data_IF_973516904437
#
_entry.id   IF_973516904437
#
_cell.length_a   1.000
_cell.length_b   1.000
_cell.length_c   1.000
_cell.angle_alpha   90.00
_cell.angle_beta   90.00
_cell.angle_gamma   90.00
#
_symmetry.space_group_name_H-M   'P 1'
#
loop_
_entity.id
_entity.type
_entity.pdbx_description
1 polymer ?
#
# COMPACT_ATOMS: atom_id res chain seq x y z
N UNK A 1 -5.72 10.63 -5.26
CA UNK A 1 -4.60 11.24 -5.06
C UNK A 1 -3.78 9.51 -4.99
N UNK A 2 -2.51 9.41 -5.54
CA UNK A 2 -2.11 7.27 -6.04
C UNK A 2 -0.75 7.45 -4.64
N UNK A 3 -0.65 6.36 -4.05
CA UNK A 3 0.21 6.51 -2.99
C UNK A 3 1.93 5.86 -4.49
N UNK A 4 1.62 5.60 -5.46
CA UNK A 4 2.72 4.86 -6.01
C UNK A 4 3.09 5.77 -7.58
N UNK A 5 4.43 5.84 -7.91
CA UNK A 5 4.39 6.78 -9.46
C UNK A 5 4.20 5.17 -10.07
N UNK A 6 4.43 5.33 -11.38
CA UNK A 6 4.89 3.63 -12.54
C UNK A 6 5.98 3.38 -11.76
N UNK A 7 7.25 4.69 -11.87
CA UNK A 7 8.51 4.25 -11.79
C UNK A 7 9.01 3.97 -10.62
N UNK A 8 7.96 4.19 -9.28
CA UNK A 8 8.46 3.25 -8.35
C UNK A 8 7.90 2.00 -8.40
N UNK A 9 7.05 1.28 -9.21
CA UNK A 9 6.72 0.01 -9.83
C UNK A 9 7.82 -0.79 -10.24
N UNK A 10 9.25 -0.37 -10.25
CA UNK A 10 9.86 -0.85 -10.83
C UNK A 10 11.12 -0.69 -9.93
N UNK A 11 11.71 -1.90 -8.89
CA UNK A 11 12.64 -2.28 -8.06
C UNK A 11 13.70 -3.06 -8.46
N UNK A 12 14.14 -2.13 -9.76
CA UNK A 12 15.42 -3.02 -9.97
C UNK A 12 15.21 -3.69 -11.53
N UNK A 13 16.39 -4.22 -11.95
CA UNK A 13 16.24 -4.76 -13.38
C UNK A 13 15.37 -5.68 -13.73
N UNK A 14 15.47 -6.83 -12.71
CA UNK A 14 14.83 -8.15 -12.93
C UNK A 14 13.23 -7.76 -13.22
N UNK A 15 12.85 -6.95 -12.37
CA UNK A 15 10.85 -6.17 -12.31
C UNK A 15 11.00 -5.50 -13.59
N UNK A 16 12.10 -5.10 -14.52
CA UNK A 16 11.74 -4.33 -15.43
C UNK A 16 11.53 -5.45 -16.27
N UNK A 17 12.74 -6.34 -16.56
CA UNK A 17 12.10 -7.81 -17.64
C UNK A 17 11.10 -8.29 -17.24
N UNK A 18 10.19 -8.45 -15.74
CA UNK A 18 9.24 -9.07 -15.57
C UNK A 18 8.06 -8.75 -16.23
N UNK A 19 7.73 -7.51 -16.14
CA UNK A 19 7.27 -6.12 -16.75
C UNK A 19 6.79 -6.17 -18.47
N UNK A 20 8.62 -5.86 -19.13
CA UNK A 20 9.04 -6.44 -20.21
C UNK A 20 8.08 -7.57 -21.14
N UNK A 21 8.25 -8.74 -20.64
CA UNK A 21 8.07 -9.72 -20.53
C UNK A 21 6.14 -9.94 -20.67
N UNK A 22 5.72 -9.02 -19.40
CA UNK A 22 4.28 -9.78 -19.26
C UNK A 22 3.70 -8.51 -20.54
N UNK A 23 4.22 -7.80 -20.93
CA UNK A 23 3.39 -7.08 -21.96
C UNK A 23 3.86 -7.08 -22.96
N UNK A 24 5.12 -7.77 -23.62
CA UNK A 24 5.47 -8.05 -24.78
C UNK A 24 6.27 -6.77 -25.17
N UNK A 25 6.57 -6.21 -24.47
CA UNK A 25 7.46 -4.81 -24.91
C UNK A 25 9.19 -4.35 -24.76
N UNK A 26 10.00 -4.23 -25.31
CA UNK A 26 11.10 -4.30 -24.95
C UNK A 26 11.61 -3.43 -23.62
N UNK A 27 12.23 -4.05 -23.03
CA UNK A 27 12.71 -3.60 -21.33
C UNK A 27 12.87 -1.86 -21.84
N UNK A 28 14.13 -1.70 -22.66
CA UNK A 28 14.61 -0.23 -22.73
C UNK A 28 12.86 0.99 -23.60
N UNK A 29 12.20 0.57 -23.74
CA UNK A 29 10.86 1.57 -24.65
C UNK A 29 10.20 1.47 -23.63
N UNK A 30 9.75 0.45 -22.40
CA UNK A 30 8.99 -0.21 -21.37
C UNK A 30 8.94 1.03 -20.20
N UNK A 31 10.67 1.24 -19.95
CA UNK A 31 11.30 2.19 -19.33
C UNK A 31 11.61 3.36 -19.82
N UNK A 32 11.73 3.75 -21.20
CA UNK A 32 11.02 5.29 -21.67
C UNK A 32 9.86 5.67 -21.74
N UNK A 33 8.70 4.87 -21.95
CA UNK A 33 7.26 5.04 -21.52
C UNK A 33 7.02 5.36 -20.26
N UNK A 34 7.22 5.17 -19.01
CA UNK A 34 7.26 4.97 -17.60
C UNK A 34 8.02 6.12 -17.35
N UNK A 35 9.18 6.49 -18.05
CA UNK A 35 10.27 7.60 -17.88
C UNK A 35 8.88 8.78 -18.44
N UNK A 36 8.36 9.07 -18.75
CA UNK A 36 7.70 10.21 -19.96
C UNK A 36 8.70 10.69 -20.60
N UNK A 37 9.76 9.86 -21.29
CA UNK A 37 10.90 9.69 -22.75
C UNK A 37 10.21 10.05 -23.49
N UNK A 38 10.82 10.44 -24.68
CA UNK A 38 10.37 10.59 -26.28
C UNK A 38 10.48 9.34 -26.97
N UNK A 39 9.45 8.98 -27.37
CA UNK A 39 9.67 7.26 -27.90
C UNK A 39 9.72 7.63 -29.51
N UNK A 40 9.84 8.39 -30.20
CA UNK A 40 9.69 8.45 -31.31
C UNK A 40 10.75 8.01 -32.41
N UNK A 41 11.80 7.35 -31.87
CA UNK A 41 12.80 6.79 -32.41
C UNK A 41 12.79 4.85 -32.50
N UNK A 42 11.82 4.77 -32.21
CA UNK A 42 10.72 3.55 -31.89
C UNK A 42 9.82 3.49 -33.07
N UNK A 43 9.46 1.89 -33.08
CA UNK A 43 8.16 1.36 -34.67
C UNK A 43 6.78 2.07 -33.71
N UNK A 44 6.18 2.45 -34.64
CA UNK A 44 4.89 2.77 -34.85
C UNK A 44 3.74 1.85 -33.56
N UNK A 45 4.07 0.60 -33.86
CA UNK A 45 3.98 -0.74 -33.19
C UNK A 45 4.60 -0.83 -31.97
N UNK A 46 5.78 -0.43 -32.01
CA UNK A 46 6.04 -0.65 -30.36
C UNK A 46 5.95 0.42 -29.92
N UNK A 47 5.56 1.56 -30.15
CA UNK A 47 5.18 2.62 -29.35
C UNK A 47 3.75 2.78 -29.10
N UNK A 48 3.08 1.78 -29.55
CA UNK A 48 1.34 1.55 -29.49
C UNK A 48 1.48 0.58 -27.87
N UNK A 49 2.05 -0.76 -27.97
CA UNK A 49 2.26 -1.47 -27.38
C UNK A 49 2.80 -0.57 -25.82
N UNK A 50 4.09 -0.11 -26.01
CA UNK A 50 4.42 1.24 -24.71
C UNK A 50 3.27 1.44 -24.18
N UNK A 51 2.73 2.24 -24.85
CA UNK A 51 1.56 3.17 -24.09
C UNK A 51 0.35 2.45 -23.46
N UNK A 52 -0.02 1.42 -24.07
CA UNK A 52 -1.23 0.48 -23.74
C UNK A 52 -0.33 -0.04 -22.53
N UNK A 53 0.60 -0.63 -22.40
CA UNK A 53 1.27 -1.21 -21.19
C UNK A 53 1.64 -0.41 -19.93
N UNK A 54 1.46 0.91 -20.43
CA UNK A 54 1.72 2.32 -19.30
C UNK A 54 0.41 2.46 -18.66
N UNK A 55 -0.64 2.22 -19.78
CA UNK A 55 -2.27 2.84 -19.25
C UNK A 55 -2.42 1.38 -18.02
N UNK A 56 -2.30 -0.18 -18.82
CA UNK A 56 -2.35 -0.98 -17.83
C UNK A 56 -2.02 -0.78 -16.52
N UNK A 57 -0.96 -0.37 -16.51
CA UNK A 57 -0.17 -0.19 -15.07
C UNK A 57 -0.52 0.55 -14.28
N UNK A 58 -0.81 1.73 -14.56
CA UNK A 58 -1.50 3.10 -14.14
C UNK A 58 -3.15 2.50 -13.62
N UNK A 59 -3.88 1.94 -14.04
CA UNK A 59 -5.46 1.57 -13.89
C UNK A 59 -4.68 0.72 -13.04
N UNK A 60 -3.59 -0.48 -12.47
CA UNK A 60 -3.25 -1.58 -11.63
C UNK A 60 -3.11 -0.39 -10.70
N UNK A 61 -2.44 0.47 -10.63
CA UNK A 61 -1.83 1.12 -9.21
C UNK A 61 -2.78 2.28 -8.81
N UNK A 62 -3.72 2.50 -9.71
CA UNK A 62 -4.76 2.99 -9.05
C UNK A 62 -5.96 2.22 -8.28
N UNK A 63 -6.06 0.97 -8.71
CA UNK A 63 -6.66 -0.08 -7.94
C UNK A 63 -6.28 -0.39 -6.40
N UNK A 64 -5.08 -0.88 -7.14
CA UNK A 64 -4.50 -1.06 -5.78
C UNK A 64 -4.12 0.29 -4.67
N UNK A 65 -4.41 1.53 -4.92
CA UNK A 65 -4.57 2.43 -4.23
C UNK A 65 -6.11 2.76 -3.54
N UNK A 66 -7.16 2.29 -4.53
CA UNK A 66 -8.19 2.36 -4.18
C UNK A 66 -8.35 0.86 -2.91
N UNK A 67 -8.05 -0.24 -2.82
CA UNK A 67 -7.68 -0.92 -1.68
C UNK A 67 -7.07 -0.84 -0.46
N UNK A 68 -6.19 -0.01 -0.72
CA UNK A 68 -5.11 0.46 0.51
C UNK A 68 -6.49 1.18 1.49
N UNK A 69 -6.72 2.60 0.74
CA UNK A 69 -7.84 3.62 0.82
C UNK A 69 -9.12 3.00 1.65
N UNK A 70 -9.72 1.91 1.01
CA UNK A 70 -10.77 1.28 2.15
C UNK A 70 -10.26 0.62 3.11
N UNK A 71 -9.26 0.11 3.47
CA UNK A 71 -8.61 -0.41 4.61
C UNK A 71 -8.84 0.78 5.67
N UNK A 72 -7.76 2.01 5.08
CA UNK A 72 -7.40 3.14 5.74
C UNK A 72 -8.75 4.01 6.02
N UNK A 73 -9.96 3.89 5.66
CA UNK A 73 -11.20 4.44 5.69
C UNK A 73 -12.00 3.51 6.84
N UNK A 74 -11.72 2.29 6.70
CA UNK A 74 -12.55 1.70 7.97
C UNK A 74 -11.40 2.26 9.23
N UNK A 75 -10.30 2.37 9.49
CA UNK A 75 -9.80 2.80 10.77
C UNK A 75 -10.11 4.23 11.05
N UNK A 76 -10.54 5.11 10.34
CA UNK A 76 -11.34 6.35 10.06
C UNK A 76 -10.18 7.51 10.01
N UNK A 77 -9.05 7.24 9.06
CA UNK A 77 -8.25 8.24 8.66
C UNK A 77 -8.93 8.96 7.23
N UNK A 78 -8.12 10.16 7.50
CA UNK A 78 -9.17 11.26 6.25
C UNK A 78 -7.98 11.35 5.17
N UNK A 79 -8.76 10.91 4.10
CA UNK A 79 -8.63 10.26 3.12
C UNK A 79 -8.31 11.56 1.54
N UNK A 80 -7.56 12.45 1.02
CA UNK A 80 -6.45 11.39 0.81
C UNK A 80 -5.27 11.26 1.81
N UNK A 81 -4.23 9.92 2.16
CA UNK A 81 -3.38 10.61 3.17
C UNK A 81 -2.15 11.37 1.75
N UNK A 82 -1.38 11.58 2.88
CA UNK A 82 0.43 12.02 1.98
C UNK A 82 1.04 10.91 1.82
N UNK A 83 1.25 10.09 1.09
CA UNK A 83 2.46 9.36 1.11
C UNK A 83 3.70 9.82 1.23
N UNK A 84 4.21 11.12 0.98
CA UNK A 84 5.84 11.23 1.37
C UNK A 84 5.41 11.28 3.00
N UNK A 85 4.72 11.57 4.22
CA UNK A 85 4.61 10.85 5.41
C UNK A 85 4.79 9.67 5.25
N UNK A 86 4.25 8.62 5.05
CA UNK A 86 3.90 6.91 5.04
C UNK A 86 4.36 6.06 4.08
N UNK A 87 6.08 6.36 4.20
CA UNK A 87 6.42 5.36 3.16
C UNK A 87 6.42 3.85 2.59
N UNK A 88 5.93 3.25 4.01
CA UNK A 88 5.04 1.94 3.86
C UNK A 88 4.01 1.85 2.72
N UNK A 89 3.14 3.26 2.77
CA UNK A 89 1.79 3.14 1.79
C UNK A 89 2.46 2.64 0.59
N UNK A 90 3.84 3.26 -0.04
CA UNK A 90 4.19 2.99 -1.13
C UNK A 90 4.55 1.47 -1.23
N UNK A 91 4.86 0.62 -0.18
CA UNK A 91 5.72 -0.32 -0.31
C UNK A 91 4.28 -1.46 -0.25
N UNK A 92 3.54 -1.16 0.41
CA UNK A 92 1.88 -2.42 0.24
C UNK A 92 1.31 -2.03 -1.09
N UNK A 93 1.29 -0.43 -1.79
CA UNK A 93 0.78 -0.64 -2.46
C UNK A 93 1.47 -1.06 -3.96
N UNK A 94 2.88 -0.90 -4.01
CA UNK A 94 3.33 -1.30 -4.70
C UNK A 94 3.44 -3.51 -5.12
N UNK A 95 3.01 -3.99 -3.81
CA UNK A 95 2.88 -5.32 -3.81
C UNK A 95 2.02 -5.93 -3.84
N UNK A 96 0.45 -5.11 -4.13
CA UNK A 96 -0.84 -4.90 -4.56
C UNK A 96 -0.68 -4.87 -6.00
N UNK A 97 -0.46 -3.57 -6.22
CA UNK A 97 -0.15 -3.21 -7.75
C UNK A 97 0.23 -4.54 -8.69
N UNK A 98 1.28 -5.08 -8.20
CA UNK A 98 2.36 -5.94 -8.65
C UNK A 98 0.97 -7.13 -9.05
N UNK A 99 0.82 -7.77 -7.91
CA UNK A 99 -0.31 -8.56 -7.73
C UNK A 99 -1.08 -8.83 -9.09
N UNK A 100 -2.18 -7.77 -9.11
CA UNK A 100 -2.96 -7.74 -9.96
C UNK A 100 -2.61 -6.97 -11.36
N UNK A 101 -1.15 -6.88 -11.80
CA UNK A 101 -0.80 -7.41 -13.00
C UNK A 101 -0.55 -8.34 -13.33
N UNK A 102 -0.22 -9.22 -12.45
CA UNK A 102 -0.24 -11.17 -12.87
C UNK A 102 -1.35 -12.07 -12.23
N UNK A 103 -2.41 -11.40 -13.25
CA UNK A 103 -4.22 -12.25 -12.76
C UNK A 103 -4.09 -13.79 -13.09
N UNK A 104 -3.33 -14.26 -14.35
CA UNK A 104 -3.28 -15.75 -15.14
C UNK A 104 -1.79 -15.65 -15.14
N UNK A 105 -1.09 -16.56 -14.47
CA UNK A 105 -0.21 -17.56 -15.06
C UNK A 105 -0.15 -18.79 -14.63
N UNK A 106 -0.70 -19.79 -15.75
CA UNK A 106 -0.35 -21.51 -15.52
C UNK A 106 1.09 -21.72 -15.22
N UNK A 107 1.43 -21.56 -13.80
CA UNK A 107 2.58 -21.63 -13.99
C UNK A 107 3.69 -21.38 -12.34
N UNK A 108 3.09 -22.07 -11.31
CA UNK A 108 4.04 -21.92 -10.28
C UNK A 108 5.74 -21.82 -10.50
N UNK A 109 6.12 -20.83 -11.01
CA UNK A 109 7.48 -20.43 -11.17
C UNK A 109 7.80 -19.26 -9.75
N UNK A 110 8.79 -19.45 -8.94
CA UNK A 110 9.79 -18.73 -7.24
C UNK A 110 9.09 -17.29 -7.72
N UNK A 111 9.31 -16.41 -8.86
CA UNK A 111 8.78 -15.28 -8.59
C UNK A 111 7.33 -14.97 -8.03
N UNK A 112 6.28 -15.68 -8.79
CA UNK A 112 4.90 -15.68 -8.43
C UNK A 112 4.78 -15.85 -6.94
N UNK A 113 5.54 -16.80 -6.41
CA UNK A 113 5.30 -17.15 -4.86
C UNK A 113 5.65 -15.96 -4.17
N UNK A 114 7.03 -15.19 -4.35
CA UNK A 114 7.14 -14.01 -4.05
C UNK A 114 6.43 -12.96 -3.99
N UNK A 115 5.59 -12.89 -5.81
CA UNK A 115 4.84 -11.46 -5.38
C UNK A 115 3.21 -12.03 -4.60
N UNK A 116 2.97 -12.92 -4.83
CA UNK A 116 1.93 -13.93 -3.94
C UNK A 116 1.80 -13.45 -2.19
N UNK A 117 3.24 -13.95 -1.93
CA UNK A 117 3.63 -13.90 -0.22
C UNK A 117 3.53 -12.53 -0.20
N UNK A 118 4.10 -11.29 -0.91
CA UNK A 118 4.06 -10.17 -0.65
C UNK A 118 2.78 -9.25 -0.64
N UNK A 119 2.03 -10.16 -1.47
CA UNK A 119 0.47 -9.51 -1.69
C UNK A 119 -0.13 -9.55 -0.10
N UNK A 120 -0.27 -11.34 0.25
CA UNK A 120 -0.73 -11.54 1.50
C UNK A 120 -0.28 -10.89 2.68
N UNK A 121 1.07 -10.22 2.60
CA UNK A 121 2.00 -9.85 4.01
C UNK A 121 1.51 -8.67 3.90
N UNK A 122 1.24 -7.67 2.78
CA UNK A 122 0.61 -6.63 2.75
C UNK A 122 -1.07 -6.39 3.17
N UNK A 123 -1.37 -7.07 2.54
CA UNK A 123 -3.40 -7.33 3.07
C UNK A 123 -2.97 -7.33 4.18
N UNK A 124 -2.43 -8.40 5.32
CA UNK A 124 -2.49 -8.89 6.52
C UNK A 124 -1.84 -7.45 7.31
N UNK A 125 -1.25 -6.68 6.83
CA UNK A 125 -0.78 -5.76 7.60
C UNK A 125 -1.71 -4.62 7.37
N UNK A 126 -2.42 -4.09 6.43
CA UNK A 126 -3.48 -3.41 6.25
C UNK A 126 -4.65 -3.64 7.15
N UNK A 127 -5.08 -5.19 7.25
CA UNK A 127 -6.15 -5.67 8.22
C UNK A 127 -6.19 -5.43 9.14
N UNK A 128 -4.87 -5.27 9.86
CA UNK A 128 -4.03 -5.30 10.91
C UNK A 128 -4.67 -3.75 11.52
N UNK A 129 -3.86 -2.55 10.55
CA UNK A 129 -3.69 -1.31 10.52
C UNK A 129 -5.79 -0.88 10.98
N UNK A 130 -6.29 -1.65 9.67
CA UNK A 130 -8.24 -1.15 9.78
C UNK A 130 -8.61 -1.79 11.76
N UNK A 131 -7.72 -2.65 12.24
CA UNK A 131 -8.00 -3.70 13.08
C UNK A 131 -7.84 -2.46 14.28
N UNK A 132 -6.80 -1.75 14.03
CA UNK A 132 -5.56 -1.33 15.42
C UNK A 132 -5.08 -1.86 16.03
N UNK A 133 -4.40 -2.72 15.53
CA UNK A 133 -3.03 -3.33 16.34
C UNK A 133 -2.35 -2.83 15.48
N UNK A 134 -2.05 -2.49 14.56
CA UNK A 134 -0.85 -1.96 14.18
C UNK A 134 -0.86 -0.11 13.97
N UNK A 135 -0.11 0.60 13.69
CA UNK A 135 -0.30 1.85 13.68
C UNK A 135 0.40 2.27 12.14
N UNK A 136 0.62 3.38 11.73
CA UNK A 136 1.22 3.81 10.23
C UNK A 136 2.76 4.35 10.97
N UNK A 137 2.66 5.02 12.04
CA UNK A 137 3.88 5.09 12.64
C UNK A 137 3.70 6.45 13.36
N UNK A 138 4.87 7.25 13.23
CA UNK A 138 4.67 8.58 14.14
C UNK A 138 4.62 10.08 13.89
N UNK A 139 3.78 9.31 12.24
CA UNK A 139 3.10 10.55 11.93
C UNK A 139 1.57 10.49 11.58
N UNK A 140 1.44 9.33 12.65
CA UNK A 140 -0.61 8.41 12.46
C UNK A 140 -1.15 9.42 13.65
N UNK A 141 -2.41 10.01 12.83
CA UNK A 141 -3.23 11.04 13.51
C UNK A 141 -4.43 10.00 14.38
N UNK A 142 -3.91 8.93 14.03
CA UNK A 142 -5.15 8.43 15.06
C UNK A 142 -4.44 7.73 16.49
N UNK A 143 -3.35 7.96 16.76
CA UNK A 143 -2.45 7.29 18.06
C UNK A 143 -2.69 8.72 18.88
N UNK A 144 -2.95 10.13 18.16
CA UNK A 144 -3.19 11.20 18.83
C UNK A 144 -4.34 11.07 19.45
N UNK A 145 -5.24 10.65 19.22
CA UNK A 145 -7.00 10.60 19.98
C UNK A 145 -6.97 9.33 20.77
N UNK A 146 -6.11 8.08 20.79
CA UNK A 146 -5.73 7.22 21.66
C UNK A 146 -5.08 7.58 23.14
N UNK A 147 -4.14 8.12 22.97
CA UNK A 147 -4.01 9.47 23.96
C UNK A 147 -4.96 10.01 24.82
N UNK A 148 -5.87 10.57 24.07
CA UNK A 148 -6.88 10.81 25.17
C UNK A 148 -7.77 9.64 25.40
N UNK A 149 -8.11 8.57 25.14
CA UNK A 149 -8.33 7.13 25.61
C UNK A 149 -7.40 6.81 26.76
N UNK A 150 -6.33 7.70 27.02
CA UNK A 150 -5.57 7.22 28.26
C UNK A 150 -6.15 6.37 29.46
N UNK A 151 -5.42 5.29 29.79
CA UNK A 151 -5.87 4.06 30.77
C UNK A 151 -6.62 4.55 31.67
N UNK A 152 -8.10 5.25 32.06
CA UNK A 152 -8.62 5.58 33.11
C UNK A 152 -8.86 4.49 34.20
N UNK A 153 -7.93 4.52 35.15
CA UNK A 153 -8.39 3.64 36.78
C UNK A 153 -8.96 4.20 37.33
N UNK A 154 -10.18 4.27 36.96
CA UNK A 154 -11.13 4.61 37.93
C UNK A 154 -11.34 3.61 38.79
N UNK A 155 -11.18 4.04 40.24
CA UNK A 155 -11.27 3.02 41.59
C UNK A 155 -12.82 4.40 42.17
N UNK A 156 -13.10 3.27 42.87
CA UNK A 156 -14.29 3.52 43.36
C UNK A 156 -14.03 3.85 44.46
N UNK A 157 -14.59 5.21 45.12
CA UNK A 157 -15.18 6.00 46.39
C UNK A 157 -14.52 4.81 47.56
N UNK A 158 -13.75 5.11 48.51
CA UNK A 158 -13.47 4.24 49.15
C UNK A 158 -14.46 4.03 50.34
N UNK A 159 -15.46 2.78 50.45
CA UNK A 159 -16.48 2.68 51.18
C UNK A 159 -16.48 2.66 52.20
N UNK A 160 -15.40 2.60 53.20
CA UNK A 160 -14.56 2.30 54.25
C UNK A 160 -13.24 3.05 55.11
N UNK A 161 -13.28 3.85 55.40
CA UNK A 161 -12.86 5.30 55.96
C UNK A 161 -12.54 5.29 57.12
N UNK A 162 -11.70 6.08 58.09
CA UNK A 162 -11.69 5.91 59.68
C UNK A 162 -12.77 6.62 59.38
N UNK A 163 -13.32 8.01 58.90
CA UNK A 163 -14.03 8.93 58.99
C UNK A 163 -15.60 8.57 58.34
N UNK A 164 -15.58 7.09 57.80
CA UNK A 164 -16.90 6.40 57.63
C UNK A 164 -17.80 6.04 58.57
N UNK A 165 -16.89 5.00 59.24
CA UNK A 165 -17.00 4.24 60.24
C UNK A 165 -17.15 5.56 61.64
N UNK A 166 -18.36 6.00 61.75
CA UNK A 166 -18.39 6.36 62.91
C UNK A 166 -17.99 5.66 64.41
N UNK A 167 -17.38 5.79 64.75
CA UNK A 167 -16.36 5.51 66.29
C UNK A 167 -17.62 5.53 67.07
N UNK A 168 -18.35 4.37 67.59
CA UNK A 168 -18.44 4.42 69.31
C UNK A 168 -17.98 4.98 70.05
#
# INVERSE_FOLDING_TARGET
MVYLAPAQLIDGPESLNELSELFGVLPALLKAAIAGENLSGWDAEDQLSALEALQAIDDRIVQATAEVDVRLAKRGYVLPLDPAHFPVLVTWTRAIARYHLHPQREGTTETTGRIERDYRDAIRALDQIADGKLSLGANDPTLAQDENAGAQVISNPRRFSRDSLGGL
#
